data_IF_111467382299
#
_entry.id   IF_111467382299
#
_cell.length_a   1.000
_cell.length_b   1.000
_cell.length_c   1.000
_cell.angle_alpha   90.00
_cell.angle_beta   90.00
_cell.angle_gamma   90.00
#
_symmetry.space_group_name_H-M   'P 1'
#
loop_
_entity.id
_entity.type
_entity.pdbx_description
1 polymer ?
#
# COMPACT_ATOMS: atom_id res chain seq x y z
N UNK A 1 54.04 -28.56 -52.31
CA UNK A 1 52.54 -28.77 -52.73
C UNK A 1 51.83 -28.65 -51.95
N UNK A 2 50.73 -27.35 -50.92
CA UNK A 2 50.40 -27.45 -49.88
C UNK A 2 48.79 -27.70 -50.42
N UNK A 3 48.05 -29.16 -50.25
CA UNK A 3 46.55 -28.91 -50.40
C UNK A 3 45.69 -28.52 -49.25
N UNK A 4 44.97 -27.79 -49.65
CA UNK A 4 43.85 -26.97 -48.89
C UNK A 4 43.27 -27.36 -48.82
N UNK A 5 42.77 -28.25 -47.70
CA UNK A 5 41.23 -28.73 -47.54
C UNK A 5 40.28 -27.90 -47.53
N UNK A 6 39.55 -27.53 -48.14
CA UNK A 6 38.07 -26.45 -48.11
C UNK A 6 37.28 -27.41 -46.95
N UNK A 7 36.96 -26.72 -46.23
CA UNK A 7 36.19 -27.19 -44.93
C UNK A 7 34.32 -27.19 -45.68
N UNK A 8 33.79 -28.36 -45.51
CA UNK A 8 32.75 -29.18 -46.01
C UNK A 8 31.64 -28.26 -45.50
N UNK A 9 30.69 -27.74 -46.70
CA UNK A 9 29.88 -26.47 -46.44
C UNK A 9 28.44 -27.40 -45.96
N UNK A 10 28.27 -28.69 -45.48
CA UNK A 10 27.83 -29.16 -44.39
C UNK A 10 27.87 -29.18 -42.85
N UNK A 11 28.49 -29.40 -42.67
CA UNK A 11 29.44 -29.33 -41.13
C UNK A 11 29.16 -27.48 -40.94
N UNK A 12 29.11 -26.82 -41.41
CA UNK A 12 28.91 -25.00 -41.15
C UNK A 12 26.63 -25.27 -40.94
N UNK A 13 26.46 -25.63 -41.95
CA UNK A 13 24.57 -25.57 -41.80
C UNK A 13 24.33 -26.53 -40.61
N UNK A 14 25.23 -27.32 -39.76
CA UNK A 14 24.89 -28.19 -38.71
C UNK A 14 25.03 -27.42 -37.75
N UNK A 15 26.48 -26.60 -37.60
CA UNK A 15 27.05 -25.66 -36.70
C UNK A 15 25.93 -24.56 -36.34
N UNK A 16 24.88 -24.26 -37.50
CA UNK A 16 24.27 -22.94 -37.46
C UNK A 16 22.79 -23.40 -36.91
N UNK A 17 22.62 -24.49 -37.47
CA UNK A 17 20.66 -25.25 -36.61
C UNK A 17 21.21 -25.54 -35.63
N UNK A 18 22.28 -25.93 -34.77
CA UNK A 18 22.40 -26.18 -33.60
C UNK A 18 22.48 -24.80 -32.51
N UNK A 19 23.07 -23.87 -32.66
CA UNK A 19 23.29 -22.69 -32.40
C UNK A 19 21.95 -21.84 -32.45
N UNK A 20 21.24 -22.08 -33.41
CA UNK A 20 19.61 -21.26 -33.41
C UNK A 20 19.05 -22.35 -32.43
N UNK A 21 18.80 -23.21 -32.39
CA UNK A 21 18.32 -24.66 -31.63
C UNK A 21 18.27 -24.26 -29.81
N UNK A 22 19.50 -23.62 -29.56
CA UNK A 22 20.34 -23.43 -28.04
C UNK A 22 20.02 -21.66 -27.82
N UNK A 23 20.15 -20.96 -28.90
CA UNK A 23 19.53 -19.62 -28.59
C UNK A 23 18.05 -19.57 -28.39
N UNK A 24 16.80 -20.82 -29.00
CA UNK A 24 16.00 -20.58 -28.91
C UNK A 24 15.43 -21.02 -27.50
N UNK A 25 16.04 -21.82 -26.81
CA UNK A 25 15.98 -22.65 -25.68
C UNK A 25 16.37 -21.86 -24.89
N UNK A 26 17.15 -20.98 -24.90
CA UNK A 26 17.80 -19.69 -23.77
C UNK A 26 16.62 -19.18 -23.32
N UNK A 27 15.99 -18.31 -24.76
CA UNK A 27 15.18 -17.32 -24.79
C UNK A 27 13.79 -18.04 -24.27
N UNK A 28 13.53 -18.88 -24.57
CA UNK A 28 12.08 -19.81 -23.57
C UNK A 28 12.46 -19.86 -22.53
N UNK A 29 13.30 -20.23 -21.63
CA UNK A 29 13.90 -20.32 -20.22
C UNK A 29 13.77 -19.32 -19.75
N UNK A 30 14.40 -18.14 -20.11
CA UNK A 30 14.67 -16.70 -19.53
C UNK A 30 13.09 -16.17 -19.73
N UNK A 31 12.24 -16.54 -20.66
CA UNK A 31 10.79 -16.01 -20.31
C UNK A 31 10.06 -16.79 -19.44
N UNK A 32 9.83 -17.79 -19.46
CA UNK A 32 9.48 -18.63 -18.14
C UNK A 32 10.15 -18.15 -16.86
N UNK A 33 11.30 -17.97 -17.01
CA UNK A 33 11.30 -17.71 -15.30
C UNK A 33 10.98 -16.11 -15.07
N UNK A 34 10.83 -15.44 -16.11
CA UNK A 34 10.26 -13.90 -15.63
C UNK A 34 9.20 -13.60 -15.66
N UNK A 35 7.98 -14.40 -15.95
CA UNK A 35 7.04 -15.13 -15.55
C UNK A 35 6.29 -15.09 -14.42
N UNK A 36 7.58 -15.97 -13.51
CA UNK A 36 7.73 -16.77 -12.26
C UNK A 36 7.43 -15.70 -11.11
N UNK A 37 7.65 -14.36 -11.11
CA UNK A 37 7.59 -13.16 -10.32
C UNK A 37 6.61 -12.33 -10.45
N UNK A 38 5.20 -12.86 -11.13
CA UNK A 38 4.09 -12.22 -11.04
C UNK A 38 3.73 -12.77 -9.24
N UNK A 39 3.67 -11.46 -8.61
CA UNK A 39 3.66 -11.55 -7.08
C UNK A 39 1.80 -11.20 -7.02
N UNK A 40 1.28 -12.00 -6.91
CA UNK A 40 -0.39 -11.61 -6.64
C UNK A 40 -0.21 -10.91 -5.23
N UNK A 41 -0.21 -9.23 -5.64
CA UNK A 41 -0.04 -8.44 -4.16
C UNK A 41 -1.79 -8.88 -3.87
N UNK A 42 -1.66 -9.21 -2.73
CA UNK A 42 -2.98 -9.68 -1.49
C UNK A 42 -2.92 -8.24 -1.49
N UNK A 43 -4.36 -7.42 -1.31
CA UNK A 43 -4.69 -6.33 -1.01
C UNK A 43 -5.05 -6.76 0.86
N UNK A 44 -4.54 -6.17 1.27
CA UNK A 44 -5.09 -6.30 2.98
C UNK A 44 -6.50 -5.82 3.61
N UNK A 45 -6.94 -5.90 4.31
CA UNK A 45 -7.70 -5.50 5.03
C UNK A 45 -7.61 -5.21 6.65
N UNK A 46 -7.70 -4.20 6.73
CA UNK A 46 -7.51 -4.24 8.43
C UNK A 46 -8.85 -3.40 8.88
N UNK A 47 -9.46 -3.66 10.21
CA UNK A 47 -10.88 -3.44 10.73
C UNK A 47 -10.09 -2.41 12.09
N UNK A 48 -10.70 -1.09 11.98
CA UNK A 48 -10.57 0.07 12.75
C UNK A 48 -11.90 -0.12 13.39
N UNK A 49 -12.17 0.16 14.77
CA UNK A 49 -13.23 -0.06 15.81
C UNK A 49 -13.55 1.32 16.14
N UNK A 50 -14.69 1.94 15.99
CA UNK A 50 -14.94 3.26 16.81
C UNK A 50 -15.60 3.22 18.08
N UNK A 51 -14.97 3.95 19.82
CA UNK A 51 -14.99 3.18 20.95
C UNK A 51 -14.95 4.35 21.60
N UNK A 52 -16.31 4.09 22.47
CA UNK A 52 -16.41 4.81 23.96
C UNK A 52 -15.56 5.11 24.57
N UNK A 53 -14.66 3.63 24.92
CA UNK A 53 -14.18 2.96 25.88
C UNK A 53 -13.27 1.99 25.18
N UNK A 54 -11.78 2.31 25.26
CA UNK A 54 -11.01 0.94 24.81
C UNK A 54 -10.72 0.27 26.18
N UNK A 55 -10.13 -0.99 26.12
CA UNK A 55 -9.80 -1.78 27.38
C UNK A 55 -8.40 -1.20 27.91
N UNK A 56 -7.98 -0.35 27.50
CA UNK A 56 -6.68 0.14 28.22
C UNK A 56 -7.33 1.67 29.24
N UNK A 57 -8.45 2.14 29.01
CA UNK A 57 -9.21 3.06 29.59
C UNK A 57 -9.60 4.17 29.14
N UNK A 58 -8.79 4.01 27.57
CA UNK A 58 -8.73 5.43 27.11
C UNK A 58 -10.53 5.37 26.56
N UNK A 59 -10.88 6.86 26.54
CA UNK A 59 -12.32 6.90 26.26
C UNK A 59 -12.13 8.06 25.06
N UNK A 60 -13.52 7.56 23.77
CA UNK A 60 -13.49 8.03 22.66
C UNK A 60 -12.42 8.35 21.45
N UNK A 61 -12.13 7.03 21.09
CA UNK A 61 -10.91 6.61 20.65
C UNK A 61 -11.03 5.68 19.82
N UNK A 62 -10.74 5.25 18.66
CA UNK A 62 -10.41 4.32 17.60
C UNK A 62 -9.38 2.64 18.40
N UNK A 63 -10.11 1.92 17.76
CA UNK A 63 -9.13 0.57 18.49
C UNK A 63 -7.52 0.57 18.52
N UNK A 64 -6.89 1.58 17.22
CA UNK A 64 -5.93 1.57 17.03
C UNK A 64 -5.69 3.53 16.95
N UNK A 65 -4.49 3.72 17.21
CA UNK A 65 -4.04 5.21 17.27
C UNK A 65 -3.22 5.17 15.98
N UNK A 66 -2.91 3.86 15.84
CA UNK A 66 -1.73 4.13 14.49
C UNK A 66 -1.96 2.37 13.41
N UNK A 67 -2.39 2.69 12.96
CA UNK A 67 -2.53 1.32 11.72
C UNK A 67 -1.39 1.64 10.53
N UNK A 68 -0.63 0.49 10.42
CA UNK A 68 0.47 0.35 8.96
C UNK A 68 -0.24 -0.83 8.11
N UNK A 69 0.06 -0.33 6.61
CA UNK A 69 -0.96 -0.90 5.62
C UNK A 69 -0.23 -0.56 4.37
N UNK A 70 -0.31 -1.23 3.42
CA UNK A 70 0.63 -0.94 1.99
C UNK A 70 -0.13 -0.50 1.15
N UNK A 71 0.35 -0.27 -0.28
CA UNK A 71 -0.48 0.33 -0.84
C UNK A 71 -1.28 -0.46 -1.97
N UNK A 72 -2.16 -0.50 -1.83
CA UNK A 72 -3.75 -1.16 -2.52
C UNK A 72 -4.60 -1.77 -1.24
N UNK A 73 -3.95 -1.60 0.22
CA UNK A 73 -5.02 -2.08 1.15
C UNK A 73 -6.51 -1.27 1.57
N UNK A 74 -7.00 -1.91 2.29
CA UNK A 74 -8.06 -1.13 2.92
C UNK A 74 -8.75 -1.02 4.33
N UNK A 75 -8.86 0.08 4.58
CA UNK A 75 -8.85 -0.10 6.01
C UNK A 75 -10.77 0.38 6.23
N UNK A 76 -10.97 -0.49 7.30
CA UNK A 76 -12.85 -0.44 7.26
C UNK A 76 -12.90 0.26 8.94
N UNK A 77 -13.34 1.54 8.93
CA UNK A 77 -13.83 1.36 10.29
C UNK A 77 -15.12 1.67 10.99
N UNK A 78 -15.26 0.63 11.67
CA UNK A 78 -16.95 0.01 12.72
C UNK A 78 -17.14 0.59 13.36
N UNK A 79 -18.43 1.17 13.16
CA UNK A 79 -19.02 1.39 14.47
C UNK A 79 -19.61 1.12 15.73
N UNK A 80 -18.68 0.42 16.40
CA UNK A 80 -19.04 -0.49 17.33
C UNK A 80 -20.27 -0.11 18.42
N UNK A 81 -19.51 1.45 19.20
CA UNK A 81 -20.40 1.98 19.63
C UNK A 81 -20.33 3.47 19.11
N UNK A 82 -21.65 4.11 19.09
CA UNK A 82 -22.74 4.88 18.81
C UNK A 82 -21.63 6.42 18.76
N UNK A 83 -22.17 7.54 18.20
CA UNK A 83 -21.33 8.41 18.27
C UNK A 83 -20.43 8.97 17.60
N UNK A 84 -19.84 8.08 16.25
CA UNK A 84 -18.71 8.48 16.21
C UNK A 84 -18.94 8.44 14.52
N UNK A 85 -17.42 9.30 13.78
CA UNK A 85 -17.28 8.98 12.65
C UNK A 85 -15.94 9.09 12.16
N UNK A 86 -15.36 9.27 10.82
CA UNK A 86 -14.28 9.45 10.27
C UNK A 86 -14.28 10.49 9.59
N UNK A 87 -13.15 11.49 9.55
CA UNK A 87 -13.02 12.59 8.58
C UNK A 87 -11.47 13.11 8.70
N UNK A 88 -11.24 12.55 7.40
CA UNK A 88 -9.39 12.95 7.16
C UNK A 88 -9.10 14.47 6.83
N UNK A 89 -8.54 15.01 7.48
CA UNK A 89 -7.89 16.05 8.26
C UNK A 89 -6.32 16.49 7.02
N UNK A 90 -5.70 15.50 6.93
CA UNK A 90 -4.37 15.79 6.61
C UNK A 90 -4.12 14.07 5.91
N UNK A 91 -3.38 14.72 4.53
CA UNK A 91 -2.41 13.38 4.21
C UNK A 91 -1.24 13.69 2.69
N UNK A 92 -0.76 12.72 2.46
CA UNK A 92 0.08 12.78 1.29
C UNK A 92 -0.55 14.08 0.25
N UNK A 93 -0.06 15.02 -0.04
CA UNK A 93 -0.07 15.99 -1.23
C UNK A 93 -0.67 15.26 -2.61
N UNK A 94 -0.85 14.39 -3.07
CA UNK A 94 -0.77 13.53 -3.80
C UNK A 94 -1.98 12.99 -3.68
N UNK A 95 -2.45 12.35 -2.69
CA UNK A 95 -3.72 11.56 -1.94
C UNK A 95 -4.94 12.39 -2.29
N UNK A 96 -6.22 12.14 -2.52
CA UNK A 96 -7.35 12.76 -2.60
C UNK A 96 -8.15 12.28 -1.40
N UNK A 97 -8.60 13.48 -0.53
CA UNK A 97 -8.96 12.49 0.37
C UNK A 97 -10.46 12.25 0.25
N UNK A 98 -10.88 11.41 1.15
CA UNK A 98 -12.26 10.87 1.20
C UNK A 98 -13.46 11.70 1.65
N UNK A 99 -14.86 12.16 1.41
CA UNK A 99 -15.16 12.84 2.27
C UNK A 99 -15.43 12.24 3.21
N UNK A 100 -15.89 12.88 4.53
CA UNK A 100 -16.36 12.39 5.66
C UNK A 100 -17.79 11.49 5.96
N UNK A 101 -16.79 10.71 6.78
CA UNK A 101 -18.34 9.70 7.13
C UNK A 101 -19.39 10.18 7.62
N UNK A 102 -20.32 9.56 7.56
CA UNK A 102 -21.80 9.42 8.38
C UNK A 102 -21.64 8.83 9.46
N UNK A 103 -22.23 10.00 10.65
CA UNK A 103 -22.02 8.85 11.71
C UNK A 103 -22.87 7.84 11.93
N UNK A 104 -22.23 6.69 12.87
CA UNK A 104 -22.67 5.58 13.02
C UNK A 104 -23.22 4.71 11.58
N UNK A 105 -21.94 5.06 11.17
CA UNK A 105 -21.94 4.57 9.79
C UNK A 105 -20.37 3.33 9.41
N UNK A 106 -20.07 2.03 9.03
CA UNK A 106 -19.32 1.32 8.57
C UNK A 106 -18.85 2.59 7.39
N UNK A 107 -17.52 2.53 7.75
CA UNK A 107 -16.76 3.41 6.28
C UNK A 107 -15.73 3.21 6.00
N UNK A 108 -15.33 2.43 4.63
CA UNK A 108 -13.86 1.74 4.14
C UNK A 108 -13.73 2.81 3.12
N UNK A 109 -12.13 2.81 3.10
CA UNK A 109 -10.99 3.53 2.48
C UNK A 109 -10.30 2.95 2.13
N UNK A 110 -10.27 2.44 0.61
CA UNK A 110 -8.41 1.76 0.23
C UNK A 110 -7.25 2.87 -0.08
N UNK A 111 -6.09 2.59 0.43
CA UNK A 111 -5.19 3.45 0.45
C UNK A 111 -4.11 3.45 -0.95
N UNK A 112 -4.13 4.40 -1.80
CA UNK A 112 -3.45 4.13 -3.17
C UNK A 112 -2.18 4.52 -3.07
N UNK A 113 -1.81 6.28 -2.57
CA UNK A 113 -0.94 7.09 -2.22
C UNK A 113 -0.02 6.48 -0.99
N UNK A 114 1.56 6.58 -1.00
CA UNK A 114 2.39 6.44 0.11
C UNK A 114 1.81 7.26 1.17
N UNK A 115 1.84 7.17 2.34
CA UNK A 115 2.28 8.10 3.31
C UNK A 115 1.89 8.62 4.26
N UNK A 116 1.25 9.21 5.26
CA UNK A 116 0.87 9.40 6.34
C UNK A 116 -0.77 10.15 6.36
N UNK A 117 -1.31 9.58 6.87
CA UNK A 117 -2.71 10.23 6.79
C UNK A 117 -3.34 10.37 8.33
N UNK A 118 -3.79 11.37 8.17
CA UNK A 118 -4.40 11.69 9.85
C UNK A 118 -6.12 12.19 9.87
N UNK A 119 -6.57 10.94 10.53
CA UNK A 119 -8.39 11.11 10.98
C UNK A 119 -8.89 11.44 11.85
N UNK A 120 -9.84 12.09 12.25
CA UNK A 120 -10.01 12.28 13.44
C UNK A 120 -11.89 11.82 13.51
N UNK A 121 -12.37 11.79 14.66
CA UNK A 121 -13.75 11.95 15.20
C UNK A 121 -14.11 13.16 14.87
N UNK A 122 -15.44 13.85 14.19
CA UNK A 122 -15.67 15.06 13.90
C UNK A 122 -16.63 15.47 15.37
N UNK A 123 -17.51 14.53 16.27
CA UNK A 123 -17.88 14.79 17.25
C UNK A 123 -17.30 15.09 18.37
N UNK A 124 -15.96 14.63 18.68
CA UNK A 124 -14.85 14.13 19.77
C UNK A 124 -13.49 14.88 19.44
N UNK A 125 -13.32 15.30 18.24
CA UNK A 125 -11.89 16.29 18.32
C UNK A 125 -11.77 16.55 19.02
N UNK A 126 -12.27 17.50 20.02
CA UNK A 126 -11.56 18.35 21.43
C UNK A 126 -11.44 17.50 22.45
N UNK A 127 -11.87 16.16 22.35
CA UNK A 127 -10.83 14.98 23.00
C UNK A 127 -10.34 14.21 22.71
N UNK A 128 -9.34 14.78 21.65
CA UNK A 128 -8.25 14.30 20.81
C UNK A 128 -8.64 12.39 20.20
N UNK A 129 -9.93 12.54 19.99
CA UNK A 129 -9.76 11.17 19.19
C UNK A 129 -9.75 11.06 17.81
N UNK A 130 -8.15 10.95 17.62
CA UNK A 130 -7.49 10.76 16.38
C UNK A 130 -6.77 9.68 15.89
N UNK A 131 -6.85 9.30 14.60
CA UNK A 131 -6.15 8.23 14.36
C UNK A 131 -4.77 8.78 13.27
N UNK A 132 -3.92 7.61 13.11
CA UNK A 132 -3.20 7.81 11.74
C UNK A 132 -2.85 6.26 10.66
N UNK A 133 -3.09 6.64 9.35
CA UNK A 133 -2.99 5.55 8.72
C UNK A 133 -1.36 5.71 7.97
N UNK A 134 -0.56 4.86 8.12
CA UNK A 134 0.97 4.83 7.69
C UNK A 134 0.89 3.79 6.50
N UNK A 135 0.92 4.49 4.95
CA UNK A 135 1.01 3.21 3.77
C UNK A 135 2.46 3.20 3.80
N UNK A 136 3.03 1.90 3.39
CA UNK A 136 4.11 1.98 3.06
C UNK A 136 5.39 2.10 4.13
N UNK A 137 5.19 2.26 4.94
CA UNK A 137 6.01 2.64 6.22
C UNK A 137 6.36 4.25 5.43
N UNK A 138 6.03 4.86 4.55
CA UNK A 138 6.40 6.39 4.08
C UNK A 138 5.89 7.50 5.41
N UNK A 139 7.09 8.37 6.02
CA UNK A 139 6.70 9.21 6.74
C UNK A 139 7.20 10.70 6.13
N UNK A 140 7.54 10.54 4.77
CA UNK A 140 8.14 11.39 3.99
C UNK A 140 7.19 13.16 4.19
N UNK A 141 5.78 12.96 4.25
CA UNK A 141 4.91 14.10 4.89
C UNK A 141 4.34 14.38 6.46
N UNK A 142 4.88 13.98 7.33
CA UNK A 142 5.26 13.67 8.86
C UNK A 142 5.48 15.28 9.15
N UNK A 143 6.14 16.33 8.30
CA UNK A 143 6.37 17.50 8.89
C UNK A 143 4.99 18.40 8.76
N UNK A 144 4.44 18.12 7.49
CA UNK A 144 2.97 18.93 7.15
C UNK A 144 1.99 18.84 8.15
N UNK A 145 2.16 17.20 8.66
CA UNK A 145 0.85 16.55 9.45
C UNK A 145 1.43 17.66 11.30
N UNK A 146 2.50 17.53 11.61
CA UNK A 146 2.32 18.59 12.79
C UNK A 146 1.73 19.61 13.05
N UNK A 147 2.07 20.65 11.38
CA UNK A 147 1.67 21.77 11.59
C UNK A 147 -0.07 22.22 11.18
N UNK A 148 -0.59 20.84 10.75
CA UNK A 148 -2.24 20.52 10.73
C UNK A 148 -2.66 20.14 12.35
N UNK A 149 -2.06 19.61 12.84
CA UNK A 149 -2.22 18.76 13.98
C UNK A 149 -2.94 20.42 14.92
N UNK A 150 -4.22 20.20 15.65
CA UNK A 150 -4.06 20.91 16.54
C UNK A 150 -3.93 20.69 17.63
N UNK A 151 -3.02 22.26 18.34
CA UNK A 151 -2.12 22.02 19.12
C UNK A 151 -2.77 22.06 20.32
N UNK A 152 -2.33 21.56 21.59
CA UNK A 152 -2.93 20.69 22.85
C UNK A 152 -2.68 22.68 23.95
N UNK A 153 -2.51 23.45 23.28
CA UNK A 153 -2.61 24.70 23.34
C UNK A 153 -3.56 25.59 23.09
N UNK A 154 -4.13 25.30 22.09
CA UNK A 154 -5.00 26.37 21.15
C UNK A 154 -6.82 25.84 22.16
N UNK A 155 -7.16 25.13 22.90
CA UNK A 155 -8.34 24.02 23.85
C UNK A 155 -8.27 25.04 25.17
#
# INVERSE_FOLDING_TARGET
>A
MLIGMKPSINGIKERNQMFEALFFRSIALYFLISVANLGTAFAGNVDVEMLNKRDDGAKMVYSYDIVDVEVGDTVTWKPTTKGHNVEFIAGPNSAVLPKKSKLNKEFTHKFEVPGIYLYQCTPHKAMGMIGLVVVDKNTNNKDCLLYTSPSPRDS
#
